data_IF_546616535020
#
_entry.id   IF_546616535020
#
_cell.length_a   1.000
_cell.length_b   1.000
_cell.length_c   1.000
_cell.angle_alpha   90.00
_cell.angle_beta   90.00
_cell.angle_gamma   90.00
#
_symmetry.space_group_name_H-M   'P 1'
#
loop_
_entity.id
_entity.type
_entity.pdbx_description
1 polymer ?
#
# COMPACT_ATOMS: atom_id res chain seq x y z
N UNK A 1 -1.20 -14.45 5.48
CA UNK A 1 -0.65 -13.67 5.26
C UNK A 1 1.13 -12.80 4.80
N UNK A 2 1.18 -13.74 3.70
CA UNK A 2 2.31 -13.60 2.99
C UNK A 2 2.32 -11.91 2.15
N UNK A 3 0.96 -11.66 1.71
CA UNK A 3 1.06 -10.60 1.35
C UNK A 3 0.32 -8.87 1.74
N UNK A 4 0.04 -9.48 3.44
CA UNK A 4 -0.10 -8.29 4.45
C UNK A 4 0.77 -7.23 4.90
N UNK A 5 1.94 -7.69 4.46
CA UNK A 5 2.92 -6.89 4.76
C UNK A 5 3.00 -5.77 3.77
N UNK A 6 2.53 -6.07 2.40
CA UNK A 6 2.48 -5.31 1.07
C UNK A 6 1.43 -4.65 1.02
N UNK A 7 0.12 -5.59 1.48
CA UNK A 7 -1.37 -4.75 1.46
C UNK A 7 -1.73 -3.99 2.38
N UNK A 8 -1.44 -3.74 3.12
CA UNK A 8 -2.22 -3.54 4.49
C UNK A 8 -1.83 -1.97 4.52
N UNK A 9 -0.49 -1.53 4.22
CA UNK A 9 -0.11 -0.22 4.11
C UNK A 9 -0.96 0.34 3.46
N UNK A 10 -1.17 0.35 2.43
CA UNK A 10 -1.41 0.50 1.03
C UNK A 10 -2.97 0.55 1.42
N UNK A 11 -3.41 0.08 1.65
CA UNK A 11 -5.34 -0.09 2.27
C UNK A 11 -5.02 0.85 3.56
N UNK A 12 -4.63 1.13 4.31
CA UNK A 12 -4.73 1.53 5.39
C UNK A 12 -3.98 3.41 4.77
N UNK A 13 -3.32 3.50 4.11
CA UNK A 13 -3.35 4.91 3.27
C UNK A 13 -4.64 5.04 2.25
N UNK A 14 -5.10 4.14 1.46
CA UNK A 14 -5.97 4.40 1.24
C UNK A 14 -7.36 4.62 1.82
N UNK A 15 -7.66 3.75 2.90
CA UNK A 15 -8.79 4.34 3.68
C UNK A 15 -8.69 5.55 4.37
N UNK A 16 -7.33 6.09 5.02
CA UNK A 16 -7.27 7.48 4.97
C UNK A 16 -7.25 8.61 3.93
N UNK A 17 -7.06 8.24 2.57
CA UNK A 17 -7.15 9.33 1.33
C UNK A 17 -9.09 9.24 1.55
N UNK A 18 -9.85 8.11 1.16
CA UNK A 18 -10.79 8.07 1.26
C UNK A 18 -11.64 9.01 2.49
N UNK A 19 -11.10 8.63 4.27
CA UNK A 19 -11.55 9.70 5.16
C UNK A 19 -11.90 11.12 4.56
N UNK A 20 -10.42 11.59 4.44
CA UNK A 20 -10.06 12.87 3.96
C UNK A 20 -10.94 13.23 3.29
N UNK A 21 -10.98 12.72 2.18
CA UNK A 21 -12.47 13.19 0.82
C UNK A 21 -13.65 13.09 1.23
N UNK A 22 -13.79 12.34 2.56
CA UNK A 22 -15.03 12.24 2.85
C UNK A 22 -15.45 13.57 3.64
N UNK A 23 -14.48 13.86 4.37
CA UNK A 23 -15.02 15.09 5.21
C UNK A 23 -14.07 16.62 4.78
N UNK A 24 -13.52 16.42 3.83
CA UNK A 24 -13.04 17.74 2.81
C UNK A 24 -14.47 18.14 2.10
N UNK A 25 -15.50 17.06 1.32
CA UNK A 25 -16.48 17.30 0.90
C UNK A 25 -18.03 17.35 1.84
N UNK A 26 -18.23 17.15 2.91
CA UNK A 26 -18.67 17.40 3.96
C UNK A 26 -19.95 16.19 3.93
N UNK A 27 -19.28 15.33 3.62
CA UNK A 27 -19.81 13.79 3.88
C UNK A 27 -20.02 13.28 5.47
N UNK A 28 -20.99 12.52 5.71
CA UNK A 28 -21.11 11.48 7.07
C UNK A 28 -19.60 10.81 7.57
N UNK A 29 -19.14 10.84 8.87
CA UNK A 29 -18.00 10.25 9.20
C UNK A 29 -17.99 8.71 9.78
N UNK A 30 -17.15 8.36 9.03
CA UNK A 30 -16.81 7.00 9.31
C UNK A 30 -17.69 6.59 10.74
N UNK A 31 -18.42 5.01 10.80
CA UNK A 31 -18.57 3.96 9.75
C UNK A 31 -20.03 4.82 9.07
N UNK A 32 -20.06 5.11 7.50
CA UNK A 32 -20.61 4.80 6.97
C UNK A 32 -22.03 5.04 7.10
N UNK A 33 -23.47 5.68 6.20
CA UNK A 33 -24.94 5.01 6.52
C UNK A 33 -24.99 3.69 6.31
N UNK A 34 -24.82 3.27 4.68
CA UNK A 34 -24.43 2.37 4.71
C UNK A 34 -24.22 1.07 5.09
N UNK A 35 -23.34 1.27 5.84
CA UNK A 35 -22.62 0.04 6.45
C UNK A 35 -23.08 0.01 7.79
N UNK A 36 -23.52 0.98 8.93
CA UNK A 36 -24.54 0.95 9.73
C UNK A 36 -25.71 -0.09 9.71
N UNK A 37 -26.06 0.49 8.12
CA UNK A 37 -27.47 -0.34 7.57
C UNK A 37 -27.20 -1.43 7.83
N UNK A 38 -26.04 -2.54 6.95
CA UNK A 38 -25.81 -3.70 7.00
C UNK A 38 -25.30 -4.36 8.17
N UNK A 39 -24.60 -3.55 9.18
CA UNK A 39 -24.48 -4.11 10.46
C UNK A 39 -25.53 -4.35 11.28
N UNK A 40 -26.66 -3.44 10.58
CA UNK A 40 -28.16 -3.84 11.90
C UNK A 40 -28.47 -4.59 11.35
N UNK A 41 -28.53 -5.16 9.50
CA UNK A 41 -29.43 -6.21 9.47
C UNK A 41 -28.70 -7.58 9.80
N UNK A 42 -27.14 -7.73 9.56
CA UNK A 42 -26.59 -8.69 10.29
C UNK A 42 -25.96 -8.75 11.38
N UNK A 43 -26.35 -9.09 12.96
CA UNK A 43 -26.04 -8.80 14.16
C UNK A 43 -25.06 -9.98 14.00
N UNK A 44 -24.90 -11.54 13.74
CA UNK A 44 -24.21 -12.49 13.82
C UNK A 44 -23.12 -12.88 12.93
N UNK A 45 -22.63 -12.35 12.02
CA UNK A 45 -21.14 -12.15 11.34
C UNK A 45 -20.70 -11.47 10.81
N UNK A 46 -19.91 -11.24 10.44
CA UNK A 46 -18.78 -10.36 9.87
C UNK A 46 -19.08 -10.21 8.39
N UNK A 47 -19.06 -8.48 7.91
CA UNK A 47 -19.64 -8.71 7.03
C UNK A 47 -18.44 -8.50 5.88
N UNK A 48 -18.97 -9.83 4.69
CA UNK A 48 -18.01 -10.32 3.64
C UNK A 48 -18.17 -9.24 2.57
N UNK A 49 -17.18 -9.43 1.40
CA UNK A 49 -17.28 -8.86 -0.51
C UNK A 49 -19.03 -9.51 -0.61
N UNK A 50 -19.30 -10.35 -0.63
CA UNK A 50 -20.49 -10.95 -0.98
C UNK A 50 -21.60 -10.63 -0.54
N UNK A 51 -21.79 -10.23 0.83
CA UNK A 51 -22.69 -9.23 1.11
C UNK A 51 -22.90 -8.15 0.99
N UNK A 52 -21.97 -7.63 0.16
CA UNK A 52 -22.38 -6.34 0.00
C UNK A 52 -23.05 -6.73 -1.54
N UNK A 53 -22.48 -7.59 -2.33
CA UNK A 53 -23.45 -7.79 -3.58
C UNK A 53 -24.78 -8.29 -3.21
N UNK A 54 -25.10 -8.95 -2.46
CA UNK A 54 -26.28 -9.31 -1.86
C UNK A 54 -27.17 -8.35 -1.41
N UNK A 55 -26.64 -7.42 -0.53
CA UNK A 55 -27.62 -6.15 -0.04
C UNK A 55 -27.89 -5.13 -0.53
N UNK A 56 -27.44 -5.13 -1.83
CA UNK A 56 -27.12 -3.82 -3.16
C UNK A 56 -27.70 -2.61 -2.63
N UNK A 57 -26.29 -1.72 -2.40
CA UNK A 57 -25.68 -0.79 -1.70
C UNK A 57 -27.10 0.24 -1.78
N UNK A 58 -28.04 0.08 -1.22
CA UNK A 58 -29.32 1.02 -0.88
C UNK A 58 -29.03 2.05 0.26
N UNK A 59 -28.06 3.01 0.16
CA UNK A 59 -27.84 3.99 0.61
C UNK A 59 -29.11 5.28 0.44
N UNK A 60 -30.34 4.67 1.47
CA UNK A 60 -31.54 5.64 1.84
C UNK A 60 -30.48 7.25 2.13
N UNK A 61 -30.50 7.96 1.51
CA UNK A 61 -29.68 9.51 1.67
C UNK A 61 -30.58 10.45 1.33
N UNK A 62 -30.43 10.74 2.54
CA UNK A 62 -31.53 11.82 3.00
C UNK A 62 -30.65 13.35 2.24
N UNK A 63 -30.95 13.65 0.68
CA UNK A 63 -30.16 15.11 -0.02
C UNK A 63 -30.42 15.99 0.65
N UNK A 64 -30.93 15.96 1.36
CA UNK A 64 -31.29 17.30 2.36
C UNK A 64 -30.35 17.53 3.14
N UNK A 65 -29.87 16.31 3.71
CA UNK A 65 -28.50 16.46 4.72
C UNK A 65 -26.90 16.56 4.45
N UNK A 66 -27.01 16.25 2.97
CA UNK A 66 -25.60 16.28 2.18
C UNK A 66 -25.32 18.09 1.35
N UNK A 67 -25.87 19.02 2.04
CA UNK A 67 -25.37 20.40 1.55
C UNK A 67 -23.65 20.50 1.29
N UNK A 68 -23.55 20.93 0.09
CA UNK A 68 -21.90 20.91 -0.16
C UNK A 68 -21.21 21.88 0.65
N UNK A 69 -20.22 21.79 0.92
CA UNK A 69 -19.59 23.68 1.61
C UNK A 69 -19.44 23.98 0.19
N UNK A 70 -20.20 25.13 -0.04
CA UNK A 70 -19.74 26.00 -1.14
C UNK A 70 -18.26 26.24 -0.92
N UNK A 71 -17.50 25.99 -2.03
CA UNK A 71 -15.96 26.79 -2.36
C UNK A 71 -16.25 28.59 -2.42
N UNK A 72 -15.81 29.49 -1.85
CA UNK A 72 -15.97 30.70 -2.47
C UNK A 72 -15.56 31.17 -3.68
N UNK A 73 -16.72 31.46 -3.92
CA UNK A 73 -16.75 32.18 -5.64
C UNK A 73 -16.16 33.47 -5.55
N UNK A 74 -15.47 33.66 -6.22
CA UNK A 74 -14.68 34.96 -6.63
C UNK A 74 -15.94 36.11 -6.35
N UNK A 75 -15.58 37.32 -5.82
CA UNK A 75 -16.41 38.44 -6.03
C UNK A 75 -16.46 38.95 -7.49
N UNK A 76 -17.57 38.83 -7.80
CA UNK A 76 -18.46 40.12 -8.58
C UNK A 76 -19.27 40.50 -8.50
N UNK A 77 -19.32 41.97 -8.16
CA UNK A 77 -20.69 42.93 -7.78
C UNK A 77 -21.74 43.15 -8.84
N UNK A 78 -22.79 42.64 -8.64
CA UNK A 78 -23.74 43.97 -9.16
C UNK A 78 -25.62 44.37 -9.36
N UNK A 79 -25.28 44.54 -7.91
CA UNK A 79 -26.66 45.61 -7.92
C UNK A 79 -28.14 44.86 -8.33
N UNK A 80 -29.39 44.75 -8.23
CA UNK A 80 -30.78 45.83 -8.67
C UNK A 80 -31.86 44.43 -7.92
N UNK A 81 -32.02 44.68 -6.98
CA UNK A 81 -33.32 45.47 -6.97
C UNK A 81 -34.45 43.95 -6.57
N UNK A 82 -35.08 43.32 -5.82
CA UNK A 82 -36.26 42.62 -5.45
C UNK A 82 -37.62 43.44 -6.21
N UNK A 83 -38.81 42.69 -6.39
CA UNK A 83 -40.13 42.31 -5.30
C UNK A 83 -40.58 40.89 -5.12
N UNK A 84 -41.16 40.82 -3.71
CA UNK A 84 -41.75 39.96 -3.27
C UNK A 84 -43.01 39.58 -3.85
N UNK A 85 -44.32 38.89 -3.94
CA UNK A 85 -44.94 37.98 -2.89
C UNK A 85 -45.57 37.01 -3.73
N UNK A 86 -46.68 35.89 -3.70
CA UNK A 86 -46.96 35.83 -2.05
C UNK A 86 -46.85 33.73 -2.34
N UNK A 87 -47.29 33.29 -1.34
CA UNK A 87 -47.36 31.40 -0.99
C UNK A 87 -48.50 31.48 -1.05
N UNK A 88 -48.44 30.25 -1.59
CA UNK A 88 -49.45 28.86 -1.88
C UNK A 88 -48.98 27.81 -1.34
N UNK A 89 -49.76 26.63 -0.89
CA UNK A 89 -50.23 25.07 -0.01
C UNK A 89 -49.91 24.44 -1.27
N UNK A 90 -49.32 23.36 -0.48
CA UNK A 90 -49.51 22.20 -0.97
C UNK A 90 -49.24 21.10 -2.00
N UNK A 91 -48.33 20.22 -2.56
CA UNK A 91 -48.73 18.78 -2.42
C UNK A 91 -47.25 18.11 -2.23
N UNK A 92 -47.14 17.71 -1.13
CA UNK A 92 -45.36 17.04 -0.85
C UNK A 92 -45.56 15.59 -0.09
N UNK A 93 -46.46 14.85 -0.90
CA UNK A 93 -46.39 13.51 -0.99
C UNK A 93 -46.69 12.83 -2.30
N UNK A 94 -45.73 12.77 -3.87
CA UNK A 94 -45.43 11.69 -4.71
C UNK A 94 -44.33 12.09 -5.19
N UNK A 95 -43.21 10.91 -5.13
CA UNK A 95 -42.53 10.78 -6.72
C UNK A 95 -41.09 11.01 -6.50
N UNK A 96 -40.56 10.30 -5.02
CA UNK A 96 -38.98 10.21 -5.05
C UNK A 96 -38.50 8.94 -5.53
N UNK A 97 -39.30 8.16 -6.15
CA UNK A 97 -38.68 7.32 -6.48
C UNK A 97 -38.76 7.47 -8.25
N UNK A 98 -39.05 8.33 -9.22
CA UNK A 98 -38.80 8.14 -10.35
C UNK A 98 -37.78 9.64 -11.11
N UNK A 99 -36.81 9.06 -10.43
CA UNK A 99 -35.28 9.67 -10.85
C UNK A 99 -34.40 8.91 -11.11
N UNK A 100 -33.88 9.29 -12.43
CA UNK A 100 -33.08 8.32 -13.50
C UNK A 100 -31.99 7.79 -12.46
N UNK A 101 -31.36 6.63 -13.07
CA UNK A 101 -29.94 6.27 -12.45
C UNK A 101 -28.71 6.78 -12.89
N UNK A 102 -29.23 7.82 -13.93
CA UNK A 102 -27.95 8.44 -14.29
C UNK A 102 -27.75 10.35 -13.69
N UNK A 103 -28.90 10.25 -12.76
CA UNK A 103 -28.50 11.44 -11.88
C UNK A 103 -27.14 11.72 -10.94
N UNK A 104 -26.34 10.18 -10.76
CA UNK A 104 -25.21 10.21 -9.11
C UNK A 104 -24.63 10.56 -9.53
N UNK A 105 -24.10 10.87 -11.09
CA UNK A 105 -22.57 11.34 -11.58
C UNK A 105 -23.25 12.52 -11.99
N UNK A 106 -24.22 13.48 -11.97
CA UNK A 106 -24.13 14.79 -12.18
C UNK A 106 -23.55 15.77 -11.16
N UNK A 107 -23.50 15.52 -9.89
CA UNK A 107 -23.28 16.05 -8.83
C UNK A 107 -22.07 15.27 -8.56
N UNK A 108 -21.24 15.28 -9.20
CA UNK A 108 -19.59 14.15 -8.58
C UNK A 108 -19.03 14.68 -7.32
N UNK A 109 -19.30 15.80 -6.77
CA UNK A 109 -19.37 16.49 -5.20
C UNK A 109 -20.40 15.56 -4.45
N UNK A 110 -21.49 15.33 -4.59
CA UNK A 110 -22.05 13.88 -4.14
C UNK A 110 -21.54 13.09 -3.78
N UNK A 111 -21.46 11.97 -4.75
CA UNK A 111 -20.69 11.43 -4.96
C UNK A 111 -19.18 11.24 -3.71
N UNK A 112 -18.13 12.07 -3.89
CA UNK A 112 -17.10 12.62 -2.92
C UNK A 112 -17.68 12.45 -1.74
N UNK A 113 -19.03 12.17 -1.19
CA UNK A 113 -19.04 12.41 0.23
C UNK A 113 -19.39 11.56 0.68
N UNK A 114 -18.98 10.65 -0.40
CA UNK A 114 -19.68 9.07 0.30
C UNK A 114 -18.47 8.05 -0.35
N UNK A 115 -18.52 6.64 0.63
CA UNK A 115 -17.30 5.74 -0.07
C UNK A 115 -18.75 4.19 0.23
N UNK A 116 -17.93 3.22 -0.66
CA UNK A 116 -18.56 2.13 -0.80
C UNK A 116 -17.88 1.12 0.13
N UNK A 117 -16.99 1.56 1.03
CA UNK A 117 -15.74 0.66 1.52
C UNK A 117 -16.04 0.56 2.67
N UNK A 118 -16.33 -0.25 3.37
CA UNK A 118 -15.65 -0.49 4.87
C UNK A 118 -14.54 0.89 5.17
N UNK A 119 -14.48 1.91 6.02
CA UNK A 119 -13.33 2.49 6.83
C UNK A 119 -13.48 2.55 8.12
N UNK A 120 -12.25 1.51 8.39
CA UNK A 120 -12.00 1.09 9.83
C UNK A 120 -10.59 1.10 10.07
N UNK A 121 -10.08 1.75 9.97
CA UNK A 121 -8.31 1.56 9.97
C UNK A 121 -8.22 1.13 11.17
N UNK A 122 -8.21 1.30 12.49
CA UNK A 122 -7.83 1.06 13.86
C UNK A 122 -8.04 -1.05 13.30
N UNK A 123 -8.96 -1.37 13.00
CA UNK A 123 -9.04 -2.60 12.82
C UNK A 123 -8.18 -3.11 11.59
N UNK A 124 -7.78 -2.67 10.74
CA UNK A 124 -7.04 -2.69 9.66
C UNK A 124 -5.38 -2.58 10.32
N UNK A 125 -5.14 -2.02 10.95
CA UNK A 125 -3.74 -1.60 12.16
C UNK A 125 -3.56 -2.39 12.84
N UNK A 126 -4.86 -3.31 13.40
CA UNK A 126 -4.20 -4.42 14.70
C UNK A 126 -4.84 -5.73 13.70
N UNK A 127 -5.20 -5.98 12.64
CA UNK A 127 -4.68 -7.00 11.44
C UNK A 127 -3.77 -7.09 10.86
N UNK A 128 -2.61 -6.10 10.62
CA UNK A 128 -1.57 -6.03 10.17
C UNK A 128 -0.63 -6.51 11.24
N UNK A 129 -0.71 -6.11 12.82
CA UNK A 129 0.37 -5.70 14.10
C UNK A 129 -0.06 -7.70 14.11
N UNK A 130 -1.21 -8.02 14.19
CA UNK A 130 -1.25 -9.80 14.44
C UNK A 130 -0.72 -10.29 13.27
N UNK A 131 -0.48 -9.97 12.08
CA UNK A 131 -0.15 -10.69 10.47
C UNK A 131 1.22 -10.09 10.88
N UNK A 132 1.88 -9.47 11.66
CA UNK A 132 3.78 -9.26 11.71
C UNK A 132 3.94 -10.28 12.96
N UNK A 133 3.40 -9.97 14.07
CA UNK A 133 3.58 -10.90 15.10
C UNK A 133 3.46 -12.90 14.59
N UNK A 134 2.38 -12.93 13.60
CA UNK A 134 1.89 -14.84 13.09
C UNK A 134 3.52 -14.91 12.22
N UNK A 135 4.39 -13.71 11.71
CA UNK A 135 5.53 -13.80 10.78
C UNK A 135 6.68 -14.22 11.51
N UNK A 136 7.18 -15.53 11.06
CA UNK A 136 8.86 -15.85 11.49
C UNK A 136 10.26 -14.63 11.36
N UNK A 137 10.81 -14.43 12.06
CA UNK A 137 11.77 -13.44 11.85
C UNK A 137 12.63 -14.16 10.53
N UNK A 138 12.84 -15.11 10.75
CA UNK A 138 13.76 -15.77 9.46
C UNK A 138 13.22 -15.47 7.78
N UNK A 139 11.69 -15.58 8.02
CA UNK A 139 10.77 -15.19 6.86
C UNK A 139 10.89 -13.56 6.48
N UNK A 140 10.76 -12.89 7.47
CA UNK A 140 11.20 -11.67 7.59
C UNK A 140 12.54 -10.98 6.78
N UNK A 141 13.63 -11.24 7.65
CA UNK A 141 14.69 -10.97 6.98
C UNK A 141 15.34 -11.61 5.88
N UNK A 142 14.62 -12.36 5.20
CA UNK A 142 14.97 -12.82 3.98
C UNK A 142 14.24 -12.18 3.19
N UNK A 143 12.50 -11.85 3.00
CA UNK A 143 12.10 -10.93 2.42
C UNK A 143 12.80 -9.73 2.24
N UNK A 144 13.02 -9.13 3.19
CA UNK A 144 13.99 -7.76 3.41
C UNK A 144 15.10 -7.90 2.84
N UNK A 145 16.11 -8.80 2.45
CA UNK A 145 17.38 -9.12 2.01
C UNK A 145 16.64 -8.99 0.42
N UNK A 146 15.42 -9.51 -0.32
CA UNK A 146 15.18 -9.58 -1.10
C UNK A 146 14.99 -8.41 -1.65
N UNK A 147 13.76 -7.78 -1.37
CA UNK A 147 13.74 -6.37 -1.22
C UNK A 147 14.99 -5.35 -1.56
N UNK A 148 15.61 -5.85 -0.69
CA UNK A 148 16.95 -4.67 -1.06
C UNK A 148 17.56 -5.02 -2.37
N UNK A 149 17.71 -5.96 -2.40
CA UNK A 149 18.39 -6.35 -3.99
C UNK A 149 17.19 -6.14 -5.09
N UNK A 150 15.89 -6.24 -4.94
CA UNK A 150 14.99 -5.74 -6.34
C UNK A 150 15.87 -4.16 -5.97
N UNK A 151 15.59 -3.48 -5.24
CA UNK A 151 15.22 -2.04 -5.54
C UNK A 151 16.65 -1.23 -5.72
N UNK A 152 18.12 -2.11 -4.77
CA UNK A 152 19.08 -1.95 -5.65
C UNK A 152 19.06 -2.24 -7.12
N UNK A 153 18.82 -3.18 -7.62
CA UNK A 153 18.65 -3.86 -9.62
C UNK A 153 17.94 -2.40 -10.09
N UNK A 154 16.61 -2.25 -9.38
CA UNK A 154 15.99 -1.22 -9.76
C UNK A 154 16.98 0.28 -10.07
N UNK A 155 17.47 0.60 -9.54
CA UNK A 155 18.44 1.60 -8.95
C UNK A 155 19.46 1.61 -10.59
N UNK A 156 19.86 0.65 -10.54
CA UNK A 156 20.91 0.25 -11.98
C UNK A 156 20.36 0.13 -13.25
N UNK A 157 19.13 -0.07 -13.41
CA UNK A 157 19.01 0.68 -14.72
C UNK A 157 18.18 2.09 -14.94
N UNK A 158 18.61 2.76 -14.20
CA UNK A 158 17.64 4.10 -14.49
C UNK A 158 19.07 4.63 -14.87
N UNK A 159 19.87 4.32 -14.67
CA UNK A 159 21.16 4.63 -15.99
C UNK A 159 21.23 4.19 -17.41
N UNK A 160 20.29 2.95 -17.72
CA UNK A 160 20.92 2.12 -19.14
C UNK A 160 19.76 2.72 -19.95
N UNK A 161 18.77 3.40 -19.70
CA UNK A 161 17.78 3.61 -20.89
C UNK A 161 18.57 5.22 -21.50
N UNK A 162 19.73 4.94 -22.76
CA UNK A 162 20.56 5.89 -23.89
C UNK A 162 19.75 6.26 -24.67
N UNK A 163 18.17 7.21 -24.31
CA UNK A 163 17.45 7.41 -24.86
C UNK A 163 17.04 9.07 -24.18
N UNK A 164 17.87 9.58 -24.62
CA UNK A 164 17.55 11.71 -24.74
C UNK A 164 15.93 11.79 -24.16
N UNK A 165 14.71 11.89 -23.04
CA UNK A 165 14.16 12.25 -23.15
C UNK A 165 14.12 13.49 -22.93
N UNK A 166 13.65 14.52 -23.96
CA UNK A 166 14.00 15.63 -24.16
C UNK A 166 12.91 15.86 -22.85
N UNK A 167 13.43 16.75 -21.80
CA UNK A 167 12.96 17.42 -20.46
C UNK A 167 12.26 18.30 -20.30
N UNK A 168 11.17 18.78 -21.22
CA UNK A 168 10.56 19.69 -20.53
C UNK A 168 9.26 19.49 -20.70
N UNK A 169 9.28 18.44 -19.29
CA UNK A 169 7.92 18.62 -18.29
C UNK A 169 8.58 18.37 -16.99
N UNK A 170 8.48 19.83 -16.33
CA UNK A 170 9.16 20.39 -14.99
C UNK A 170 7.98 18.84 -13.90
N UNK A 171 8.66 17.87 -14.01
CA UNK A 171 8.57 16.65 -13.06
C UNK A 171 9.56 16.96 -12.22
N UNK A 172 9.75 17.31 -10.54
CA UNK A 172 10.72 17.43 -10.12
C UNK A 172 10.72 15.74 -9.62
N UNK A 173 12.14 15.24 -9.46
CA UNK A 173 12.35 13.82 -9.44
C UNK A 173 12.88 13.94 -7.86
N UNK A 174 11.92 13.37 -6.52
CA UNK A 174 12.12 13.07 -5.11
C UNK A 174 13.63 13.20 -4.93
N UNK A 175 14.64 13.80 -4.61
CA UNK A 175 16.00 13.38 -4.36
C UNK A 175 15.89 12.01 -2.88
N UNK A 176 16.87 10.88 -3.01
CA UNK A 176 17.14 10.20 -2.38
C UNK A 176 17.11 10.53 -0.81
N UNK A 177 15.99 9.45 -0.66
CA UNK A 177 15.54 9.74 1.33
C UNK A 177 17.08 9.60 2.25
N UNK A 178 16.69 11.00 3.30
CA UNK A 178 17.88 11.04 4.18
C UNK A 178 18.21 10.00 5.20
N UNK A 179 17.61 8.83 4.90
CA UNK A 179 18.31 7.62 6.05
C UNK A 179 18.33 6.63 4.90
N UNK A 180 19.90 5.94 5.21
CA UNK A 180 20.08 4.93 4.54
C UNK A 180 19.18 3.86 4.85
N UNK A 181 18.92 2.60 4.09
CA UNK A 181 18.10 1.40 4.43
C UNK A 181 19.33 0.70 5.32
N UNK A 182 18.87 -0.03 6.22
CA UNK A 182 19.57 -0.66 7.79
C UNK A 182 19.69 -1.95 6.78
N UNK A 183 20.23 -2.98 7.19
CA UNK A 183 20.90 -4.46 7.02
C UNK A 183 19.74 -5.30 7.17
N UNK A 184 18.70 -4.60 8.63
CA UNK A 184 17.96 -5.31 9.66
C UNK A 184 16.44 -4.77 8.83
N UNK A 185 15.56 -5.65 8.78
CA UNK A 185 14.32 -5.31 8.77
C UNK A 185 13.64 -4.14 9.48
N UNK A 186 13.51 -3.19 9.25
CA UNK A 186 12.81 -2.24 10.43
C UNK A 186 11.71 -2.95 10.79
N UNK A 187 11.96 -2.63 12.42
CA UNK A 187 10.05 -2.73 13.07
C UNK A 187 9.21 -1.79 12.54
N UNK A 188 8.20 -2.18 12.26
CA UNK A 188 6.79 -1.87 11.82
C UNK A 188 5.63 -1.18 12.23
N UNK A 189 5.88 -1.78 13.61
CA UNK A 189 4.34 -1.88 14.34
C UNK A 189 4.03 -0.72 14.95
N UNK A 190 4.95 0.51 14.76
CA UNK A 190 4.50 1.48 15.46
C UNK A 190 4.36 2.98 13.95
N UNK A 191 4.62 2.30 13.00
CA UNK A 191 4.47 2.79 11.49
C UNK A 191 2.35 2.87 11.44
N UNK A 192 2.29 4.31 11.39
CA UNK A 192 0.69 4.78 11.34
C UNK A 192 0.70 4.76 9.03
N UNK A 193 1.47 4.57 8.55
CA UNK A 193 1.05 5.02 7.19
C UNK A 193 0.29 6.05 6.99
N UNK A 194 1.05 7.02 7.37
CA UNK A 194 0.53 8.50 7.21
C UNK A 194 0.58 9.10 5.97
N UNK A 195 1.90 9.12 5.79
CA UNK A 195 2.37 9.82 4.61
C UNK A 195 2.24 8.77 3.26
N UNK A 196 2.38 9.06 1.76
CA UNK A 196 2.82 8.42 0.64
C UNK A 196 3.89 7.62 0.90
N UNK A 197 4.88 8.36 1.20
CA UNK A 197 6.48 8.01 1.46
C UNK A 197 6.79 7.16 2.40
N UNK A 198 5.58 6.87 3.23
CA UNK A 198 5.99 5.38 4.18
C UNK A 198 5.62 4.47 3.37
N UNK A 199 4.33 4.26 2.06
CA UNK A 199 4.41 3.14 1.62
C UNK A 199 4.89 2.78 0.18
N UNK A 200 5.86 4.14 -0.07
CA UNK A 200 7.20 3.94 -1.77
C UNK A 200 8.26 3.60 -1.08
N UNK A 201 8.71 2.70 -1.71
CA UNK A 201 10.14 2.27 -1.81
C UNK A 201 11.10 2.76 -2.69
N UNK A 202 12.00 3.66 -2.71
CA UNK A 202 12.98 4.11 -3.51
C UNK A 202 13.95 3.42 -4.22
N UNK A 203 14.61 3.21 -5.01
CA UNK A 203 15.54 2.52 -5.81
C UNK A 203 16.88 2.50 -4.83
N UNK A 204 17.49 1.83 -5.08
CA UNK A 204 19.22 1.99 -3.76
C UNK A 204 20.21 2.52 -4.98
N UNK A 205 21.30 3.32 -4.33
CA UNK A 205 22.10 3.95 -5.26
C UNK A 205 23.62 2.52 -5.18
N UNK A 206 24.45 2.89 -6.16
CA UNK A 206 25.37 1.66 -6.54
C UNK A 206 26.10 1.77 -4.62
N UNK A 207 26.32 2.79 -3.89
CA UNK A 207 27.14 2.86 -3.11
C UNK A 207 26.14 2.40 -1.76
N UNK A 208 25.38 1.64 -1.94
CA UNK A 208 24.70 0.67 -0.74
C UNK A 208 24.75 -1.10 -0.49
N UNK A 209 25.40 -1.32 -2.10
CA UNK A 209 25.66 -2.74 -2.05
C UNK A 209 26.16 -3.10 -0.99
N UNK A 210 26.94 -3.03 -0.35
CA UNK A 210 27.39 -3.82 0.85
C UNK A 210 26.00 -3.98 2.15
N UNK A 211 24.96 -3.08 2.11
CA UNK A 211 24.16 -3.32 3.01
C UNK A 211 23.09 -4.33 2.10
N UNK A 212 22.88 -4.33 1.20
CA UNK A 212 22.36 -5.61 0.51
C UNK A 212 23.19 -6.57 0.80
N UNK A 213 24.17 -7.08 0.39
CA UNK A 213 24.91 -8.39 1.04
C UNK A 213 25.03 -8.22 1.88
N UNK A 214 25.18 -7.54 3.09
CA UNK A 214 24.84 -7.53 4.74
C UNK A 214 23.57 -8.17 5.16
N UNK A 215 23.13 -7.79 4.26
CA UNK A 215 21.16 -7.85 4.31
C UNK A 215 21.31 -9.65 4.69
N UNK A 216 21.82 -9.92 3.24
CA UNK A 216 21.70 -11.41 2.71
C UNK A 216 22.10 -12.21 3.39
N UNK A 217 23.26 -12.16 4.28
CA UNK A 217 24.35 -12.53 4.92
C UNK A 217 23.44 -12.66 6.61
N UNK A 218 23.25 -11.58 6.96
CA UNK A 218 22.52 -12.02 8.10
C UNK A 218 20.82 -12.68 8.00
N UNK A 219 20.54 -12.53 7.10
CA UNK A 219 19.26 -13.81 6.61
C UNK A 219 19.67 -15.03 6.33
N UNK A 220 21.03 -15.49 5.92
CA UNK A 220 21.61 -16.54 6.00
C UNK A 220 22.30 -17.19 7.59
N UNK A 221 22.10 -16.62 8.31
CA UNK A 221 22.92 -16.35 9.49
C UNK A 221 21.14 -17.34 10.27
N UNK A 222 20.50 -16.42 10.07
CA UNK A 222 19.34 -16.70 10.96
C UNK A 222 18.52 -18.15 10.30
N UNK A 223 18.52 -17.67 9.17
CA UNK A 223 18.49 -19.32 8.60
C UNK A 223 19.24 -20.90 9.31
N UNK A 224 20.45 -20.58 8.74
CA UNK A 224 21.14 -21.43 9.50
C UNK A 224 20.92 -22.07 11.02
N UNK A 225 20.89 -21.16 11.61
CA UNK A 225 20.26 -21.26 12.66
C UNK A 225 19.43 -21.75 13.37
N UNK A 226 18.16 -21.68 12.39
CA UNK A 226 16.81 -22.52 12.68
C UNK A 226 17.04 -23.96 11.81
N UNK A 227 17.65 -24.17 11.06
CA UNK A 227 18.50 -25.25 10.25
C UNK A 227 17.54 -25.52 9.46
N UNK A 228 17.09 -23.88 8.70
CA UNK A 228 16.69 -24.27 7.23
C UNK A 228 17.37 -23.97 6.13
N UNK A 229 17.79 -25.06 5.52
CA UNK A 229 19.18 -25.35 4.63
C UNK A 229 18.68 -24.54 3.66
N UNK A 230 17.88 -25.06 3.17
CA UNK A 230 17.04 -25.14 1.75
C UNK A 230 16.65 -24.09 1.53
N UNK A 231 16.41 -22.94 2.37
CA UNK A 231 15.81 -22.07 2.42
C UNK A 231 17.38 -20.54 2.31
N UNK A 232 18.69 -21.19 3.20
CA UNK A 232 19.98 -20.25 3.51
C UNK A 232 20.79 -20.75 2.14
N UNK A 233 20.15 -22.06 1.03
CA UNK A 233 21.18 -22.39 0.54
C UNK A 233 20.65 -21.17 -1.14
N UNK A 234 19.29 -21.42 -0.88
CA UNK A 234 18.55 -20.24 -1.36
C UNK A 234 19.09 -18.92 -2.27
N UNK A 235 18.96 -18.75 -0.65
CA UNK A 235 19.63 -16.66 -0.23
C UNK A 235 21.25 -16.98 -0.62
N UNK A 236 21.79 -17.94 -0.25
CA UNK A 236 23.49 -17.98 -1.46
C UNK A 236 23.79 -18.02 -2.75
N UNK A 237 22.33 -18.74 -3.03
CA UNK A 237 22.45 -18.31 -4.98
C UNK A 237 21.88 -17.23 -5.24
N UNK A 238 20.60 -16.71 -4.74
CA UNK A 238 20.51 -15.44 -4.87
C UNK A 238 21.26 -13.98 -5.07
N UNK A 239 22.04 -14.35 -3.57
CA UNK A 239 23.00 -13.79 -3.38
C UNK A 239 24.34 -13.16 -4.64
N UNK A 240 24.54 -14.76 -5.01
CA UNK A 240 26.05 -15.11 -5.68
C UNK A 240 25.11 -14.51 -7.14
N UNK A 241 23.91 -14.60 -7.19
CA UNK A 241 23.48 -13.96 -9.11
C UNK A 241 23.51 -12.91 -8.67
N UNK A 242 23.07 -11.88 -7.48
CA UNK A 242 23.09 -10.86 -7.44
C UNK A 242 24.65 -10.19 -7.76
N UNK A 243 25.84 -10.71 -7.65
CA UNK A 243 27.45 -10.42 -7.44
C UNK A 243 27.82 -10.46 -9.12
N UNK A 244 26.74 -11.75 -9.68
CA UNK A 244 27.79 -11.39 -10.90
C UNK A 244 27.00 -10.50 -11.44
N UNK A 245 25.81 -10.21 -12.02
CA UNK A 245 25.45 -9.16 -12.36
C UNK A 245 25.97 -7.94 -12.30
N UNK A 246 26.87 -7.63 -11.10
CA UNK A 246 27.54 -6.44 -10.44
C UNK A 246 28.98 -6.63 -10.92
N UNK A 247 29.21 -7.61 -11.93
CA UNK A 247 30.98 -7.96 -12.39
C UNK A 247 31.60 -8.07 -11.34
N UNK A 248 30.99 -9.07 -10.39
CA UNK A 248 31.89 -9.56 -9.23
C UNK A 248 32.30 -11.08 -8.95
N UNK A 249 32.70 -11.71 -10.44
CA UNK A 249 32.44 -13.34 -10.45
C UNK A 249 32.87 -13.84 -8.97
N UNK A 250 34.42 -13.58 -8.59
CA UNK A 250 35.11 -14.28 -7.83
C UNK A 250 34.11 -14.44 -6.50
N UNK A 251 33.67 -13.39 -6.44
CA UNK A 251 32.39 -13.02 -4.84
C UNK A 251 30.82 -14.18 -5.20
N UNK A 252 30.91 -14.51 -6.31
CA UNK A 252 29.71 -15.24 -6.75
C UNK A 252 30.46 -16.44 -6.72
N UNK A 253 31.40 -16.60 -7.34
CA UNK A 253 31.62 -18.17 -6.48
C UNK A 253 31.69 -18.55 -5.33
N UNK A 254 32.73 -17.94 -4.62
CA UNK A 254 32.28 -18.38 -3.30
C UNK A 254 30.87 -18.45 -2.42
N UNK A 255 29.97 -17.67 -2.77
CA UNK A 255 28.69 -18.00 -2.06
C UNK A 255 27.74 -18.93 -2.91
N UNK A 256 28.22 -19.68 -4.11
CA UNK A 256 27.76 -20.39 -5.28
C UNK A 256 28.30 -21.97 -4.01
N UNK A 257 29.75 -21.92 -3.79
CA UNK A 257 30.33 -23.23 -3.52
C UNK A 257 29.60 -23.26 -1.88
N UNK A 258 29.85 -22.24 -0.86
CA UNK A 258 28.70 -21.94 0.09
C UNK A 258 27.40 -22.53 0.16
N UNK A 259 26.83 -22.26 -1.04
CA UNK A 259 25.16 -23.01 -1.76
C UNK A 259 25.34 -24.22 -1.72
N UNK A 260 26.11 -25.19 -2.31
CA UNK A 260 26.64 -26.72 -2.54
C UNK A 260 26.78 -27.07 -1.36
N UNK A 261 27.65 -26.56 -0.91
CA UNK A 261 28.31 -27.09 0.97
C UNK A 261 26.64 -26.98 2.11
N UNK A 262 25.88 -26.12 1.96
CA UNK A 262 24.72 -26.43 2.48
C UNK A 262 23.86 -27.17 1.90
N UNK A 263 23.49 -27.05 0.48
CA UNK A 263 22.75 -28.47 0.47
C UNK A 263 22.92 -29.80 0.64
N UNK A 264 24.44 -29.73 0.40
CA UNK A 264 24.62 -31.48 0.64
C UNK A 264 25.02 -31.66 2.08
N UNK A 265 25.38 -30.67 2.88
CA UNK A 265 25.81 -30.86 4.16
C UNK A 265 27.28 -31.48 4.36
N UNK A 266 27.96 -30.87 3.70
CA UNK A 266 29.67 -31.27 3.60
C UNK A 266 29.95 -29.83 3.20
N UNK A 267 31.30 -30.17 3.92
CA UNK A 267 32.42 -28.83 3.78
C UNK A 267 33.44 -28.68 2.91
N UNK A 268 33.58 -28.04 1.45
CA UNK A 268 34.24 -28.14 0.70
C UNK A 268 33.60 -29.17 -0.50
N UNK A 269 32.47 -29.13 -0.39
CA UNK A 269 32.10 -30.65 -1.77
C UNK A 269 32.76 -29.84 -3.24
N UNK A 270 33.31 -28.70 -3.42
CA UNK A 270 34.14 -28.87 -4.63
C UNK A 270 34.73 -28.94 -4.76
N UNK A 271 35.88 -29.37 -3.81
CA UNK A 271 37.29 -29.89 -3.57
C UNK A 271 37.18 -31.62 -3.39
N UNK A 272 36.10 -31.88 -2.57
CA UNK A 272 35.61 -33.40 -2.30
C UNK A 272 34.56 -34.03 -3.25
N UNK A 273 34.46 -33.62 -4.17
CA UNK A 273 33.15 -34.79 -4.99
C UNK A 273 34.18 -36.11 -5.34
N UNK A 274 35.27 -35.73 -5.50
CA UNK A 274 35.81 -37.29 -6.40
C UNK A 274 35.81 -37.83 -5.46
N UNK A 275 36.02 -37.93 -3.98
CA UNK A 275 35.92 -38.72 -3.36
C UNK A 275 34.76 -39.74 -2.90
#
# INVERSE_FOLDING_TARGET
>A
NRYCELTTPLIVKAQRSLVDRVLENGGPPPPQPHYRFMLRQREDRPIGSRDYLELQLVTAIDKRKLQPKQQPTQAEQSDSQQPQRPADEADEAADVFARDPHEIYENGLVARQLSCVPLDMETSLDEFRQALDATSSTSKSLRHARQLALLYMAGQQEGVTGFQRPSSSGVQFRDVTDKPPTSMPPDRRTEKFADAADCTKLPLPKSQLPVVVEAYEKAIELLSAKKQRSLAAQAYRELGCLLLHLERPRDALFYWSECLDCLLGVEDALNNWHS
#
